data_IF_825359463076
#
_entry.id   IF_825359463076
#
_cell.length_a   1.000
_cell.length_b   1.000
_cell.length_c   1.000
_cell.angle_alpha   90.00
_cell.angle_beta   90.00
_cell.angle_gamma   90.00
#
_symmetry.space_group_name_H-M   'P 1'
#
loop_
_entity.id
_entity.type
_entity.pdbx_description
1 polymer ?
#
# COMPACT_ATOMS: atom_id res chain seq x y z
N UNK A 1 8.96 -14.52 3.29
CA UNK A 1 8.00 -14.98 3.16
C UNK A 1 7.15 -13.79 2.79
N UNK A 2 6.29 -13.21 1.84
CA UNK A 2 5.38 -12.17 1.54
C UNK A 2 4.05 -12.76 1.72
N UNK A 3 3.56 -12.47 3.11
CA UNK A 3 2.05 -12.79 3.37
C UNK A 3 1.08 -12.00 2.82
N UNK A 4 -0.17 -12.62 2.68
CA UNK A 4 -1.38 -11.20 2.55
C UNK A 4 -1.73 -11.23 3.94
N UNK A 5 -1.76 -10.11 4.67
CA UNK A 5 -2.55 -9.92 5.78
C UNK A 5 -3.23 -8.63 6.10
N UNK A 6 -4.35 -9.38 7.26
CA UNK A 6 -5.30 -7.99 7.34
C UNK A 6 -4.71 -6.74 8.46
N UNK A 7 -3.61 -7.15 8.70
CA UNK A 7 -2.98 -6.28 9.38
C UNK A 7 -2.11 -5.12 8.45
N UNK A 8 -2.75 -3.70 8.52
CA UNK A 8 -2.05 -2.45 8.48
C UNK A 8 -0.57 -2.61 8.59
N UNK A 9 0.41 -2.66 8.32
CA UNK A 9 1.79 -1.97 8.55
C UNK A 9 1.72 -0.64 9.03
N UNK A 10 2.54 -0.08 10.00
CA UNK A 10 3.11 1.04 10.40
C UNK A 10 3.49 1.88 9.16
N UNK A 11 4.06 1.60 8.76
CA UNK A 11 4.58 2.03 7.26
C UNK A 11 3.82 2.63 6.20
N UNK A 12 2.23 1.53 5.81
CA UNK A 12 1.16 2.19 5.62
C UNK A 12 0.21 2.92 5.78
N UNK A 13 0.93 4.82 5.43
CA UNK A 13 0.43 5.54 5.69
C UNK A 13 -1.18 6.32 4.38
N UNK A 14 -0.36 5.65 2.89
CA UNK A 14 -1.17 6.02 1.93
C UNK A 14 -1.83 5.21 1.11
N UNK A 15 -2.73 5.24 0.51
CA UNK A 15 -3.25 4.25 -1.00
C UNK A 15 -3.10 5.28 -2.24
N UNK A 16 -2.58 4.41 -3.30
CA UNK A 16 -2.78 4.79 -4.67
C UNK A 16 -4.17 4.05 -4.91
N UNK A 17 -5.30 5.12 -5.95
CA UNK A 17 -6.71 4.58 -5.79
C UNK A 17 -6.01 3.93 -7.22
N UNK A 18 -6.25 2.66 -7.54
CA UNK A 18 -6.52 1.56 -8.93
C UNK A 18 -6.58 2.55 -10.26
N UNK A 19 -7.44 3.72 -10.19
CA UNK A 19 -8.21 3.78 -11.44
C UNK A 19 -7.71 5.14 -11.66
N UNK A 20 -7.38 5.90 -10.78
CA UNK A 20 -7.60 7.63 -11.25
C UNK A 20 -5.75 7.36 -10.44
N UNK A 21 -5.32 6.68 -9.57
CA UNK A 21 -3.70 6.57 -9.36
C UNK A 21 -3.45 8.63 -8.56
N UNK A 22 -4.81 8.83 -8.23
CA UNK A 22 -4.78 9.55 -7.00
C UNK A 22 -4.50 9.20 -5.70
N UNK A 23 -3.09 9.85 -4.90
CA UNK A 23 -2.73 9.22 -3.62
C UNK A 23 -3.90 9.73 -2.36
N UNK A 24 -4.64 8.83 -1.84
CA UNK A 24 -5.22 8.95 -0.47
C UNK A 24 -4.54 8.75 0.73
N UNK A 25 -4.86 9.33 1.84
CA UNK A 25 -4.72 8.78 3.15
C UNK A 25 -5.32 7.78 3.36
N UNK A 26 -4.69 6.55 4.13
CA UNK A 26 -5.24 5.39 4.68
C UNK A 26 -6.32 5.64 4.86
N UNK A 27 -6.90 6.88 6.21
CA UNK A 27 -7.99 7.39 6.84
C UNK A 27 -9.02 7.10 5.92
N UNK A 28 -9.06 7.57 4.95
CA UNK A 28 -10.35 7.89 3.56
C UNK A 28 -10.53 6.55 2.91
N UNK A 29 -11.53 5.76 2.86
CA UNK A 29 -12.23 4.75 2.34
C UNK A 29 -12.18 5.11 1.20
N UNK A 30 -12.45 6.14 0.44
CA UNK A 30 -13.13 6.69 -1.21
C UNK A 30 -12.07 7.33 -1.18
N UNK A 31 -11.74 7.37 -2.92
CA UNK A 31 -10.76 8.31 -3.30
C UNK A 31 -11.09 9.34 -3.32
N UNK A 32 -10.54 10.53 -2.95
CA UNK A 32 -11.39 11.82 -2.58
C UNK A 32 -11.06 12.74 -4.18
N UNK A 33 -10.08 12.17 -5.21
CA UNK A 33 -10.28 12.63 -6.85
C UNK A 33 -11.51 12.58 -7.22
N UNK A 34 -11.82 10.82 -7.41
CA UNK A 34 -12.85 9.98 -8.35
C UNK A 34 -13.83 9.41 -7.36
N UNK A 35 -14.03 9.61 -6.27
CA UNK A 35 -14.85 8.97 -5.03
C UNK A 35 -15.45 7.52 -5.06
N UNK A 36 -14.25 6.87 -6.01
CA UNK A 36 -14.17 4.93 -5.83
C UNK A 36 -14.00 4.53 -4.52
N UNK A 37 -14.56 3.64 -3.64
CA UNK A 37 -14.05 3.38 -2.83
C UNK A 37 -12.57 2.76 -3.20
N UNK A 38 -11.71 2.45 -2.02
CA UNK A 38 -10.55 1.44 -1.97
C UNK A 38 -11.07 -0.33 -2.27
N UNK A 39 -10.33 -0.54 -3.06
CA UNK A 39 -10.76 -2.20 -3.51
C UNK A 39 -9.05 -3.03 -4.11
N UNK A 40 -9.54 -3.49 -4.29
CA UNK A 40 -8.27 -4.95 -4.57
C UNK A 40 -7.49 -4.15 -5.76
N UNK A 41 -6.15 -4.11 -6.26
CA UNK A 41 -5.69 -3.53 -6.77
C UNK A 41 -4.93 -2.36 -6.23
N UNK A 42 -5.65 -1.34 -4.83
CA UNK A 42 -5.43 -0.23 -4.75
C UNK A 42 -3.78 -0.62 -4.01
N UNK A 43 -2.83 0.46 -4.47
CA UNK A 43 -1.21 0.16 -3.88
C UNK A 43 -1.33 0.78 -2.57
N UNK A 44 -0.51 0.29 -1.87
CA UNK A 44 -0.10 0.56 -0.38
C UNK A 44 0.85 1.92 -1.24
N UNK A 45 1.27 2.86 0.03
CA UNK A 45 1.93 3.89 0.21
C UNK A 45 2.81 4.71 1.30
N UNK A 46 3.73 4.71 1.59
CA UNK A 46 4.39 5.50 2.76
C UNK A 46 4.04 6.78 2.90
N UNK A 47 5.27 6.91 3.80
CA UNK A 47 5.37 8.30 4.55
C UNK A 47 6.53 9.53 2.80
N UNK A 48 7.40 8.44 2.48
CA UNK A 48 7.89 9.00 1.52
C UNK A 48 7.72 8.53 0.28
N UNK A 49 6.26 8.22 -0.10
CA UNK A 49 5.65 8.23 -1.35
C UNK A 49 6.08 6.97 -2.17
N UNK A 50 6.83 5.97 -1.45
CA UNK A 50 7.43 4.56 -2.06
C UNK A 50 6.19 3.38 -1.96
N UNK A 51 6.20 2.85 -3.13
CA UNK A 51 5.43 1.47 -3.30
C UNK A 51 5.74 0.43 -2.42
N UNK A 52 5.02 -0.11 -1.38
CA UNK A 52 5.10 -0.93 -0.12
C UNK A 52 4.59 -2.26 -0.60
N UNK A 53 3.29 -2.49 -1.13
CA UNK A 53 2.37 -3.53 -1.27
C UNK A 53 1.35 -2.92 -2.15
N UNK A 54 0.09 -3.60 -2.23
CA UNK A 54 -1.01 -3.75 -2.46
C UNK A 54 -2.04 -4.83 -2.18
N UNK A 55 -3.29 -4.31 -2.33
CA UNK A 55 -4.34 -4.77 -1.68
C UNK A 55 -5.19 -6.35 -2.73
N UNK A 56 -4.69 -7.21 -1.93
CA UNK A 56 -5.15 -8.64 -2.90
C UNK A 56 -6.52 -9.21 -2.78
N UNK A 57 -7.08 -9.11 -1.09
CA UNK A 57 -8.54 -9.00 -1.31
C UNK A 57 -9.48 -8.56 -0.21
N UNK A 58 -10.26 -8.09 -1.03
CA UNK A 58 -11.47 -7.85 0.09
C UNK A 58 -12.70 -8.84 0.59
N UNK A 59 -12.80 -8.84 1.39
CA UNK A 59 -14.19 -9.79 1.76
C UNK A 59 -15.51 -8.82 2.12
N UNK A 60 -16.89 -10.01 2.40
CA UNK A 60 -17.77 -9.35 2.17
C UNK A 60 -18.51 -8.28 3.68
N UNK A 61 -17.59 -8.07 4.37
CA UNK A 61 -18.30 -7.64 6.16
C UNK A 61 -16.78 -6.24 5.97
N UNK A 62 -16.16 -6.25 4.42
CA UNK A 62 -15.47 -4.75 4.37
C UNK A 62 -13.90 -4.94 5.13
N UNK A 63 -13.61 -6.16 5.49
CA UNK A 63 -12.39 -6.46 5.83
C UNK A 63 -11.21 -6.24 4.36
N UNK A 64 -9.91 -5.95 4.56
CA UNK A 64 -9.01 -5.65 3.60
C UNK A 64 -7.70 -6.30 3.52
N UNK A 65 -7.08 -7.29 3.08
CA UNK A 65 -6.23 -8.17 3.07
C UNK A 65 -4.46 -7.58 2.10
N UNK A 66 -3.86 -6.82 2.56
CA UNK A 66 -2.53 -6.99 1.81
C UNK A 66 -1.71 -7.31 1.88
N UNK A 67 -0.92 -7.17 0.70
CA UNK A 67 0.51 -7.93 0.45
C UNK A 67 1.25 -7.25 0.51
N UNK A 68 2.29 -6.72 1.01
CA UNK A 68 3.64 -6.02 1.24
C UNK A 68 4.95 -6.66 0.60
N UNK A 69 5.50 -6.25 -0.08
CA UNK A 69 6.84 -6.24 -0.42
C UNK A 69 7.89 -6.36 0.73
N UNK A 70 8.39 -7.74 0.84
CA UNK A 70 9.47 -7.52 1.80
C UNK A 70 10.61 -6.32 0.75
N UNK A 71 11.02 -5.64 1.88
CA UNK A 71 12.35 -5.09 1.50
C UNK A 71 13.69 -5.71 1.43
N UNK A 72 14.17 -5.82 0.59
CA UNK A 72 15.67 -6.34 0.60
C UNK A 72 16.34 -4.50 0.79
N UNK A 73 17.03 -4.37 2.08
CA UNK A 73 17.84 -3.32 2.24
C UNK A 73 18.83 -3.69 1.67
N UNK A 74 19.45 -3.42 0.81
CA UNK A 74 21.12 -3.26 -0.59
C UNK A 74 21.67 -2.33 0.20
N UNK A 75 22.38 -2.72 1.45
CA UNK A 75 23.60 -1.76 1.52
C UNK A 75 24.36 -1.79 1.03
N UNK A 76 24.59 -0.69 -0.08
CA UNK A 76 25.50 -0.25 -1.03
C UNK A 76 26.95 0.18 -0.37
N UNK A 77 27.68 -0.54 0.16
CA UNK A 77 29.25 -0.20 0.43
C UNK A 77 29.50 0.54 -0.36
N UNK A 78 29.58 1.47 -0.53
CA UNK A 78 30.52 2.78 -1.18
C UNK A 78 32.03 2.23 -1.67
N UNK A 79 32.66 1.58 -2.47
CA UNK A 79 34.26 1.31 -2.63
C UNK A 79 35.28 2.30 -2.44
N UNK A 80 35.00 3.01 -2.53
CA UNK A 80 36.11 4.70 -2.00
C UNK A 80 36.24 4.85 -0.48
N UNK A 81 36.63 4.42 -0.15
CA UNK A 81 37.69 4.06 1.12
C UNK A 81 39.21 4.05 0.70
#
# INVERSE_FOLDING_TARGET
>A
MSGITKIVRDDHTKWRCKHCKHINDMAVTHCTKCNRKRGIGAQAIDSHNSLIGELQITNSIGDEFWEYADYIEVAIQDPEQ
#
